data_IF_910301026917
#
_entry.id   IF_910301026917
#
_cell.length_a   1.000
_cell.length_b   1.000
_cell.length_c   1.000
_cell.angle_alpha   90.00
_cell.angle_beta   90.00
_cell.angle_gamma   90.00
#
_symmetry.space_group_name_H-M   'P 1'
#
loop_
_entity.id
_entity.type
_entity.pdbx_description
1 polymer ?
#
# COMPACT_ATOMS: atom_id res chain seq x y z
N UNK A 1 -4.34 -7.15 26.51
CA UNK A 1 -4.67 -8.13 25.62
C UNK A 1 -6.31 -8.07 24.94
N UNK A 2 -7.09 -7.69 26.26
CA UNK A 2 -8.46 -7.58 26.06
C UNK A 2 -8.52 -5.90 25.04
N UNK A 3 -8.18 -5.24 25.34
CA UNK A 3 -8.15 -3.92 24.99
C UNK A 3 -7.49 -4.33 23.22
N UNK A 4 -6.72 -5.12 23.35
CA UNK A 4 -6.05 -4.99 21.75
C UNK A 4 -7.31 -5.33 20.42
N UNK A 5 -7.59 -6.85 21.38
CA UNK A 5 -9.61 -8.06 20.89
C UNK A 5 -10.48 -6.73 20.38
N UNK A 6 -10.49 -6.06 21.62
CA UNK A 6 -11.83 -5.69 21.04
C UNK A 6 -11.81 -4.36 20.05
N UNK A 7 -10.46 -3.49 20.40
CA UNK A 7 -10.05 -2.71 19.29
C UNK A 7 -9.97 -3.78 17.67
N UNK A 8 -9.69 -4.76 17.57
CA UNK A 8 -9.62 -5.60 16.36
C UNK A 8 -11.06 -6.20 15.90
N UNK A 9 -11.62 -6.43 16.71
CA UNK A 9 -13.33 -6.57 17.00
C UNK A 9 -14.00 -5.36 16.25
N UNK A 10 -13.67 -4.28 16.57
CA UNK A 10 -14.50 -3.24 15.87
C UNK A 10 -13.86 -3.03 14.70
N UNK A 11 -12.55 -2.82 14.33
CA UNK A 11 -11.92 -2.91 13.04
C UNK A 11 -12.53 -4.21 12.21
N UNK A 12 -13.03 -4.98 12.68
CA UNK A 12 -13.60 -6.60 11.53
C UNK A 12 -15.39 -5.50 11.25
N UNK A 13 -16.00 -5.34 12.18
CA UNK A 13 -17.24 -4.83 12.08
C UNK A 13 -17.52 -3.56 11.12
N UNK A 14 -16.14 -2.81 10.70
CA UNK A 14 -15.77 -1.81 9.65
C UNK A 14 -14.70 -1.71 9.48
N UNK A 15 -14.70 -2.63 8.30
CA UNK A 15 -12.77 -2.51 7.90
C UNK A 15 -12.59 -1.09 7.88
N UNK A 16 -11.50 -0.61 8.61
CA UNK A 16 -11.11 1.23 8.44
C UNK A 16 -9.66 0.71 8.03
N UNK A 17 -9.19 0.77 7.05
CA UNK A 17 -7.88 0.66 6.56
C UNK A 17 -6.90 2.04 6.52
N UNK A 18 -7.52 2.44 7.16
CA UNK A 18 -6.95 4.48 6.98
C UNK A 18 -5.71 4.64 7.84
N UNK A 19 -6.07 3.95 9.05
CA UNK A 19 -4.77 3.82 10.11
C UNK A 19 -3.56 3.12 9.86
N UNK A 20 -3.73 1.63 9.08
CA UNK A 20 -2.47 1.11 8.63
C UNK A 20 -1.99 1.96 7.51
N UNK A 21 -2.87 2.67 6.59
CA UNK A 21 -2.48 3.48 5.40
C UNK A 21 -1.67 4.17 5.76
N UNK A 22 -1.66 5.17 6.76
CA UNK A 22 -1.26 6.34 7.40
C UNK A 22 0.32 5.80 7.99
N UNK A 23 -0.09 4.59 8.75
CA UNK A 23 1.52 3.92 9.23
C UNK A 23 2.44 3.28 8.01
N UNK A 24 1.64 2.96 6.97
CA UNK A 24 2.17 2.55 5.41
C UNK A 24 3.05 4.14 4.72
N UNK A 25 2.64 5.45 4.83
CA UNK A 25 3.07 6.58 4.26
C UNK A 25 3.56 6.84 5.29
N UNK A 26 3.78 7.12 6.33
CA UNK A 26 4.88 7.37 7.56
C UNK A 26 6.24 6.96 7.43
N UNK A 27 5.84 5.48 7.41
CA UNK A 27 7.25 4.73 7.66
C UNK A 27 7.78 4.82 6.04
N UNK A 28 7.10 4.75 4.78
CA UNK A 28 7.63 4.74 3.51
C UNK A 28 8.70 6.59 3.70
N UNK A 29 8.30 7.30 4.25
CA UNK A 29 9.05 8.47 4.20
C UNK A 29 10.27 9.02 5.22
N UNK A 30 10.68 7.24 5.77
CA UNK A 30 11.85 7.47 6.80
C UNK A 30 12.75 7.92 5.65
N UNK A 31 13.78 8.60 6.18
CA UNK A 31 14.98 9.41 5.37
C UNK A 31 15.88 8.50 5.22
N UNK A 32 15.93 7.64 5.52
CA UNK A 32 17.11 6.25 4.98
C UNK A 32 16.90 5.63 3.99
N UNK A 33 15.36 5.48 3.57
CA UNK A 33 15.08 5.22 2.19
C UNK A 33 15.59 5.69 1.18
N UNK A 34 15.74 7.10 1.42
CA UNK A 34 15.99 8.59 0.30
C UNK A 34 17.46 8.25 0.29
N UNK A 35 17.92 8.24 1.40
CA UNK A 35 19.81 8.80 1.91
C UNK A 35 20.49 7.62 1.32
N UNK A 36 20.10 6.73 2.01
CA UNK A 36 20.53 4.90 2.19
C UNK A 36 20.54 4.37 1.31
N UNK A 37 19.60 3.91 0.81
CA UNK A 37 18.90 2.79 0.18
C UNK A 37 18.73 3.40 -1.52
N UNK A 38 18.89 4.81 -1.55
CA UNK A 38 18.89 5.22 -3.24
C UNK A 38 17.92 5.69 -3.24
N UNK A 39 16.80 5.79 -3.33
CA UNK A 39 15.27 5.94 -3.40
C UNK A 39 15.37 7.02 -3.96
N UNK A 40 14.82 7.37 -5.33
CA UNK A 40 14.45 9.28 -5.91
C UNK A 40 13.43 9.67 -4.91
N UNK A 41 13.25 11.00 -4.64
CA UNK A 41 12.28 11.62 -3.77
C UNK A 41 11.45 12.32 -4.50
N UNK A 42 11.32 11.78 -5.56
CA UNK A 42 9.74 11.91 -6.29
C UNK A 42 8.36 11.24 -5.96
N UNK A 43 7.57 11.55 -6.67
CA UNK A 43 6.16 10.97 -6.82
C UNK A 43 6.46 9.68 -7.40
N UNK A 44 7.23 8.87 -8.07
CA UNK A 44 7.56 7.62 -8.36
C UNK A 44 8.43 6.88 -7.56
N UNK A 45 9.34 7.49 -6.97
CA UNK A 45 9.95 6.82 -6.10
C UNK A 45 9.09 6.85 -4.49
N UNK A 46 8.43 7.60 -4.26
CA UNK A 46 7.33 7.76 -2.75
C UNK A 46 6.74 6.46 -3.30
N UNK A 47 5.66 6.67 -4.37
CA UNK A 47 5.03 5.51 -4.93
C UNK A 47 5.17 3.75 -5.14
N UNK A 48 6.44 3.87 -5.48
CA UNK A 48 7.45 2.53 -4.85
C UNK A 48 7.72 1.84 -3.48
N UNK A 49 7.78 3.20 -2.49
CA UNK A 49 7.97 2.51 -1.36
C UNK A 49 6.70 2.53 -0.56
N UNK A 50 5.72 3.07 -0.95
CA UNK A 50 4.17 3.03 -0.53
C UNK A 50 3.66 1.23 -0.84
N UNK A 51 3.83 1.06 -2.22
CA UNK A 51 3.79 -0.03 -2.77
C UNK A 51 4.15 -1.17 -2.13
N UNK A 52 6.02 -1.22 -2.03
CA UNK A 52 6.48 -2.12 -1.36
C UNK A 52 5.56 -2.60 0.40
N UNK A 53 5.76 -1.41 0.53
CA UNK A 53 4.95 -1.82 1.99
C UNK A 53 3.40 -1.90 2.11
N UNK A 54 2.60 -1.75 1.30
CA UNK A 54 1.77 -2.40 1.26
C UNK A 54 1.28 -3.36 0.45
N UNK A 55 2.27 -4.14 -0.08
CA UNK A 55 2.58 -5.43 -0.69
C UNK A 55 2.75 -6.28 0.55
N UNK A 56 3.86 -6.03 1.56
CA UNK A 56 4.38 -6.61 2.62
C UNK A 56 3.11 -6.68 3.81
N UNK A 57 2.85 -5.77 3.95
CA UNK A 57 0.93 -5.79 4.76
C UNK A 57 0.02 -6.73 4.28
N UNK A 58 0.02 -6.39 2.84
CA UNK A 58 -1.07 -7.34 2.48
C UNK A 58 -1.19 -8.74 2.45
N UNK A 59 0.67 -9.33 2.10
CA UNK A 59 0.74 -10.07 2.06
C UNK A 59 0.83 -11.05 3.42
N UNK A 60 1.10 -10.11 4.64
CA UNK A 60 0.99 -10.59 5.65
C UNK A 60 -0.66 -10.81 6.32
N UNK A 61 -1.65 -10.20 5.96
CA UNK A 61 -3.15 -10.12 5.87
C UNK A 61 -3.64 -11.62 5.40
N UNK A 62 -3.48 -11.75 4.26
CA UNK A 62 -3.64 -13.03 3.41
C UNK A 62 -3.37 -14.45 4.15
N UNK A 63 -2.03 -14.42 4.54
CA UNK A 63 -1.50 -15.45 5.38
C UNK A 63 -2.82 -15.46 6.40
N UNK A 64 -3.04 -14.34 7.44
CA UNK A 64 -4.02 -14.45 8.50
C UNK A 64 -5.07 -15.03 8.13
N UNK A 65 -5.80 -15.14 6.77
CA UNK A 65 -7.11 -15.10 6.46
C UNK A 65 -8.37 -14.76 6.72
N UNK A 66 -9.54 -14.98 6.46
CA UNK A 66 -10.61 -14.69 6.99
C UNK A 66 -10.60 -12.98 6.83
N UNK A 67 -11.26 -12.52 7.94
CA UNK A 67 -11.59 -11.05 7.97
C UNK A 67 -10.08 -10.35 7.55
N UNK A 68 -9.34 -10.89 7.61
CA UNK A 68 -7.77 -10.12 7.46
C UNK A 68 -7.77 -9.71 5.83
N UNK A 69 -8.16 -10.77 5.18
CA UNK A 69 -8.08 -10.20 3.38
C UNK A 69 -8.85 -9.16 3.29
N UNK A 70 -10.41 -9.14 3.83
CA UNK A 70 -11.57 -7.75 3.99
C UNK A 70 -10.45 -6.48 4.06
N UNK A 71 -9.33 -7.10 5.08
CA UNK A 71 -8.90 -5.46 5.31
C UNK A 71 -7.73 -5.36 4.29
N UNK A 72 -7.16 -6.13 4.17
CA UNK A 72 -5.98 -6.25 3.17
C UNK A 72 -6.81 -5.59 1.65
N UNK A 73 -8.19 -5.90 1.29
CA UNK A 73 -9.11 -5.26 0.29
C UNK A 73 -9.37 -3.49 0.26
N UNK A 74 -9.79 -3.34 1.94
CA UNK A 74 -9.95 -1.98 2.07
C UNK A 74 -8.54 -1.45 2.06
N UNK A 75 -7.63 -2.07 2.39
CA UNK A 75 -6.05 -1.16 2.39
C UNK A 75 -5.85 -0.24 0.87
N UNK A 76 -6.14 -1.67 0.19
CA UNK A 76 -5.67 -1.30 -1.60
C UNK A 76 -6.79 -0.42 -2.05
N UNK A 77 -7.92 -0.21 -1.74
CA UNK A 77 -9.43 0.67 -1.93
C UNK A 77 -8.54 1.97 -1.35
N UNK A 78 -8.51 1.95 0.15
CA UNK A 78 -8.06 3.18 0.65
C UNK A 78 -6.65 4.19 0.26
N UNK A 79 -5.68 2.85 -0.35
CA UNK A 79 -5.21 3.73 -0.99
C UNK A 79 -5.28 4.14 -2.57
N UNK A 80 -5.80 3.54 -3.36
CA UNK A 80 -6.01 4.25 -4.65
C UNK A 80 -7.15 5.37 -5.09
N UNK A 81 -8.20 5.70 -3.28
CA UNK A 81 -9.03 6.50 -3.00
C UNK A 81 -7.90 7.60 -2.74
N UNK A 82 -7.23 7.50 -2.11
CA UNK A 82 -6.09 8.72 -1.93
C UNK A 82 -5.31 9.28 -2.86
N UNK A 83 -5.06 8.45 -3.49
CA UNK A 83 -4.14 8.50 -5.06
C UNK A 83 -5.22 9.50 -5.93
N UNK A 84 -6.37 9.48 -6.29
CA UNK A 84 -7.19 9.73 -6.57
C UNK A 84 -7.89 11.29 -6.29
N UNK A 85 -7.88 11.72 -4.69
CA UNK A 85 -7.76 12.79 -4.25
C UNK A 85 -6.48 13.59 -4.72
N UNK A 86 -5.46 13.31 -4.38
CA UNK A 86 -4.47 13.24 -4.67
C UNK A 86 -4.24 14.16 -5.98
N UNK A 87 -4.46 13.66 -7.13
CA UNK A 87 -4.20 13.69 -8.24
C UNK A 87 -5.29 15.23 -8.74
N UNK A 88 -6.09 14.69 -8.10
CA UNK A 88 -7.46 15.95 -8.46
C UNK A 88 -7.09 17.83 -7.71
N UNK A 89 -6.26 17.08 -6.39
CA UNK A 89 -5.90 18.13 -6.05
C UNK A 89 -4.80 18.50 -7.12
N UNK A 90 -4.20 18.21 -7.93
CA UNK A 90 -2.95 18.62 -8.67
C UNK A 90 -3.55 19.25 -9.66
N UNK A 91 -4.65 19.26 -9.65
CA UNK A 91 -5.54 19.95 -10.88
C UNK A 91 -5.72 18.65 -12.37
N UNK A 92 -5.64 17.46 -12.27
CA UNK A 92 -6.30 16.42 -13.03
C UNK A 92 -7.57 16.87 -13.23
N UNK A 93 -8.10 16.45 -14.59
CA UNK A 93 -9.72 16.13 -15.02
C UNK A 93 -9.95 14.68 -14.83
N UNK A 94 -11.21 14.86 -14.51
CA UNK A 94 -11.98 13.72 -14.72
C UNK A 94 -11.19 12.23 -15.76
N UNK A 95 -11.15 12.46 -16.84
CA UNK A 95 -10.72 11.53 -17.50
C UNK A 95 -9.42 11.17 -16.95
N UNK A 96 -8.46 12.49 -17.20
CA UNK A 96 -7.05 12.18 -17.24
C UNK A 96 -6.89 11.32 -15.68
N UNK A 97 -7.56 11.69 -14.28
CA UNK A 97 -7.36 10.47 -12.85
C UNK A 97 -7.57 8.79 -13.38
N UNK A 98 -9.16 8.81 -14.08
CA UNK A 98 -9.09 7.75 -14.32
C UNK A 98 -7.97 6.60 -15.32
N UNK A 99 -7.43 7.77 -16.13
CA UNK A 99 -5.87 7.30 -16.93
C UNK A 99 -4.79 7.02 -15.93
N UNK A 100 -4.65 8.12 -15.15
CA UNK A 100 -3.88 7.87 -14.16
C UNK A 100 -3.45 6.85 -13.19
N UNK A 101 -5.27 6.26 -12.48
CA UNK A 101 -5.21 5.30 -11.76
C UNK A 101 -4.85 3.94 -12.10
N UNK A 102 -5.95 3.79 -13.44
CA UNK A 102 -5.38 2.02 -14.16
C UNK A 102 -3.96 2.31 -14.28
N UNK A 103 -3.19 3.09 -15.11
CA UNK A 103 -1.86 3.05 -15.09
C UNK A 103 -1.34 2.57 -13.73
N UNK A 104 -1.33 3.05 -13.08
CA UNK A 104 -0.73 3.12 -11.28
C UNK A 104 -1.11 1.52 -10.97
N UNK A 105 -2.40 0.91 -10.86
CA UNK A 105 -3.02 0.11 -10.50
C UNK A 105 -2.11 -1.08 -11.52
N UNK A 106 -1.73 -0.73 -12.52
CA UNK A 106 -1.35 -2.05 -13.28
C UNK A 106 0.16 -1.97 -12.78
N UNK A 107 0.53 -1.19 -12.52
CA UNK A 107 2.34 -0.86 -12.45
C UNK A 107 2.03 -1.64 -10.38
N UNK A 108 1.03 -1.64 -9.49
CA UNK A 108 0.99 -1.59 -9.15
C UNK A 108 1.37 -3.67 -8.55
N UNK A 109 0.71 -4.15 -9.85
CA UNK A 109 0.30 -5.19 -9.57
C UNK A 109 1.45 -6.12 -10.32
N UNK A 110 1.94 -5.05 -11.19
CA UNK A 110 3.46 -5.76 -11.57
C UNK A 110 4.44 -5.84 -10.30
N UNK A 111 4.70 -5.14 -9.68
CA UNK A 111 5.22 -5.16 -8.23
C UNK A 111 5.04 -6.00 -7.63
N UNK A 112 4.33 -5.91 -7.57
CA UNK A 112 3.07 -7.76 -6.49
C UNK A 112 3.91 -8.75 -7.03
N UNK A 113 3.88 -9.22 -8.77
CA UNK A 113 4.18 -10.01 -9.34
C UNK A 113 5.79 -10.43 -9.17
N UNK A 114 6.91 -9.25 -9.44
CA UNK A 114 8.13 -9.28 -8.93
C UNK A 114 8.05 -9.87 -7.56
N UNK A 115 7.75 -8.78 -6.39
CA UNK A 115 8.15 -9.46 -5.34
C UNK A 115 7.72 -10.25 -5.10
N UNK A 116 6.64 -11.18 -5.45
CA UNK A 116 6.64 -12.66 -5.08
C UNK A 116 7.01 -13.60 -5.77
N UNK A 117 7.78 -13.69 -6.74
CA UNK A 117 9.13 -13.95 -7.14
C UNK A 117 9.98 -14.01 -6.44
N UNK A 118 10.39 -12.70 -6.48
CA UNK A 118 11.58 -12.29 -5.58
C UNK A 118 11.92 -13.33 -4.10
N UNK A 119 10.40 -13.46 -3.13
CA UNK A 119 10.44 -13.98 -2.30
C UNK A 119 11.03 -15.77 -2.83
N UNK A 120 9.98 -16.37 -4.05
CA UNK A 120 10.09 -17.39 -4.51
C UNK A 120 11.76 -17.57 -4.18
N UNK A 121 12.67 -16.77 -4.87
CA UNK A 121 14.11 -17.55 -5.39
C UNK A 121 14.95 -17.16 -3.57
N UNK A 122 14.15 -16.12 -2.80
CA UNK A 122 14.73 -16.30 -1.51
C UNK A 122 15.39 -14.81 -1.38
N UNK A 123 15.67 -14.67 -0.17
CA UNK A 123 16.19 -13.23 -0.05
C UNK A 123 16.82 -12.49 -0.68
N UNK A 124 18.10 -12.94 -1.19
CA UNK A 124 19.04 -12.55 -2.45
C UNK A 124 18.23 -12.06 -3.40
N UNK A 125 17.15 -12.42 -3.54
CA UNK A 125 16.83 -11.86 -5.15
C UNK A 125 15.84 -10.37 -4.78
N UNK A 126 15.63 -9.87 -3.39
CA UNK A 126 15.48 -8.59 -2.73
C UNK A 126 16.16 -7.83 -2.98
#
# INVERSE_FOLDING_TARGET
MRNLIKKFKIMRSKPDASVIYEAIVRQSREVQFYTKCGVPDTPTGRFELISLHSFIFMKRLKVLGGEAEQLSQALFDHMFADIDINLREMGVGDIGVGKKIKSLAAAYYGRITSYEAALKEGEVAI
#
